data_IF_669516444683
#
_entry.id   IF_669516444683
#
_cell.length_a   1.000
_cell.length_b   1.000
_cell.length_c   1.000
_cell.angle_alpha   90.00
_cell.angle_beta   90.00
_cell.angle_gamma   90.00
#
_symmetry.space_group_name_H-M   'P 1'
#
loop_
_entity.id
_entity.type
_entity.pdbx_description
1 polymer ?
#
# COMPACT_ATOMS: atom_id res chain seq x y z
N UNK A 1 19.25 10.61 3.02
CA UNK A 1 19.76 11.44 3.92
C UNK A 1 20.57 12.33 3.85
N UNK A 2 20.29 13.15 3.53
CA UNK A 2 20.93 15.08 3.07
C UNK A 2 20.55 15.89 4.09
N UNK A 3 21.10 16.01 4.85
CA UNK A 3 20.53 17.00 6.12
C UNK A 3 21.46 18.04 6.48
N UNK A 4 21.15 19.23 5.53
CA UNK A 4 22.15 20.54 5.12
C UNK A 4 23.22 20.65 6.69
N UNK A 5 22.82 20.76 7.79
CA UNK A 5 23.91 20.54 8.62
C UNK A 5 24.05 19.42 9.61
N UNK A 6 25.15 18.89 10.14
CA UNK A 6 25.99 17.68 10.68
C UNK A 6 24.67 16.12 10.26
N UNK A 7 23.96 16.22 8.90
CA UNK A 7 23.60 15.04 8.82
C UNK A 7 24.59 13.93 8.41
N UNK A 8 24.38 12.67 8.00
CA UNK A 8 24.75 11.39 7.74
C UNK A 8 26.07 11.79 6.88
N UNK A 9 26.19 12.49 5.56
CA UNK A 9 27.15 13.29 4.75
C UNK A 9 27.89 13.67 5.35
N UNK A 10 27.86 14.61 6.51
CA UNK A 10 28.45 15.53 6.82
C UNK A 10 29.80 14.96 7.62
N UNK A 11 29.05 13.64 8.55
CA UNK A 11 30.28 13.17 8.95
C UNK A 11 31.09 12.22 8.69
N UNK A 12 30.64 11.63 7.35
CA UNK A 12 31.36 10.60 6.51
C UNK A 12 32.52 11.72 6.01
N UNK A 13 31.88 12.50 5.56
CA UNK A 13 33.31 13.59 4.66
C UNK A 13 34.23 14.34 6.06
N UNK A 14 33.90 14.39 7.13
CA UNK A 14 34.75 14.48 8.43
C UNK A 14 35.62 13.38 8.33
N UNK A 15 35.37 12.39 8.33
CA UNK A 15 36.10 11.12 8.72
C UNK A 15 36.88 10.88 7.59
N UNK A 16 36.61 10.73 6.05
CA UNK A 16 37.32 11.23 4.65
C UNK A 16 36.58 11.92 3.97
N UNK A 17 37.93 12.48 3.79
CA UNK A 17 37.90 13.96 3.10
C UNK A 17 37.43 14.41 1.67
N UNK A 18 37.74 12.57 0.74
CA UNK A 18 37.40 12.09 -0.38
C UNK A 18 35.95 11.44 -1.32
N UNK A 19 35.56 11.31 0.38
CA UNK A 19 34.33 10.73 0.05
C UNK A 19 33.31 11.60 -0.59
N UNK A 20 32.83 10.58 -2.20
CA UNK A 20 31.92 11.42 -3.26
C UNK A 20 30.42 11.03 -2.69
N UNK A 21 29.82 11.94 -2.23
CA UNK A 21 28.16 11.28 -1.92
C UNK A 21 27.51 12.12 -3.35
N UNK A 22 26.79 10.95 -3.16
CA UNK A 22 25.45 11.31 -4.63
C UNK A 22 23.91 11.17 -4.38
N UNK A 23 23.81 11.32 -4.54
CA UNK A 23 21.93 12.00 -4.14
C UNK A 23 21.27 10.78 -4.48
N UNK A 24 20.64 9.89 -4.13
CA UNK A 24 19.47 8.51 -4.81
C UNK A 24 17.81 9.38 -5.37
N UNK A 25 18.37 9.26 -6.63
CA UNK A 25 17.58 10.21 -7.47
C UNK A 25 15.97 9.76 -7.10
N UNK A 26 16.04 8.35 -6.61
CA UNK A 26 14.78 7.64 -6.64
C UNK A 26 13.84 7.71 -5.21
N UNK A 27 15.12 8.38 -4.19
CA UNK A 27 14.61 8.80 -3.38
C UNK A 27 13.68 10.28 -3.21
N UNK A 28 14.79 11.09 -3.82
CA UNK A 28 14.27 12.28 -3.98
C UNK A 28 12.73 12.42 -4.41
N UNK A 29 12.46 11.60 -5.99
CA UNK A 29 11.63 11.14 -6.71
C UNK A 29 10.49 11.00 -5.56
N UNK A 30 10.32 9.54 -4.74
CA UNK A 30 9.67 9.43 -3.71
C UNK A 30 8.98 10.15 -2.86
N UNK A 31 10.16 11.37 -2.34
CA UNK A 31 9.59 12.16 -1.43
C UNK A 31 8.74 13.46 -2.21
N UNK A 32 8.65 13.85 -3.41
CA UNK A 32 8.49 14.54 -4.34
C UNK A 32 6.67 13.87 -4.05
N UNK A 33 6.82 12.53 -4.79
CA UNK A 33 5.23 12.31 -4.65
C UNK A 33 4.09 11.83 -3.57
N UNK A 34 5.20 11.56 -2.74
CA UNK A 34 4.25 11.44 -1.08
C UNK A 34 4.33 12.87 -0.94
N UNK A 35 4.79 14.38 -0.84
CA UNK A 35 4.30 14.95 -0.42
C UNK A 35 3.62 15.86 -1.51
N UNK A 36 3.38 15.39 -3.23
CA UNK A 36 2.44 16.36 -3.89
C UNK A 36 0.88 15.27 -3.38
N UNK A 37 0.90 14.25 -3.49
CA UNK A 37 -0.13 13.11 -3.17
C UNK A 37 -0.77 14.07 -1.33
N UNK A 38 -0.19 14.34 -0.49
CA UNK A 38 0.28 14.60 1.18
C UNK A 38 -0.90 15.95 0.86
N UNK A 39 -0.86 16.80 -0.31
CA UNK A 39 -1.52 18.10 -0.48
C UNK A 39 -3.32 17.75 -0.86
N UNK A 40 -3.29 16.67 -1.33
CA UNK A 40 -4.68 15.96 -1.61
C UNK A 40 -5.58 15.39 -0.79
N UNK A 41 -5.96 15.67 -0.20
CA UNK A 41 -7.26 15.10 0.77
C UNK A 41 -8.10 13.72 0.30
N UNK A 42 -8.55 13.57 -0.71
CA UNK A 42 -9.08 12.40 -1.47
C UNK A 42 -7.81 11.33 -1.71
N UNK A 43 -6.78 11.59 -2.18
CA UNK A 43 -5.37 10.82 -2.47
C UNK A 43 -4.89 10.51 -1.61
N UNK A 44 -4.69 11.11 -0.29
CA UNK A 44 -4.48 10.79 1.20
C UNK A 44 -5.59 9.35 1.55
N UNK A 45 -6.94 9.73 1.24
CA UNK A 45 -8.09 9.00 1.89
C UNK A 45 -7.97 7.97 1.59
N UNK A 46 -7.44 7.86 -0.28
CA UNK A 46 -7.29 7.12 -1.07
C UNK A 46 -6.58 5.59 -0.37
N UNK A 47 -5.40 6.22 -0.80
CA UNK A 47 -4.12 5.41 -0.10
C UNK A 47 -3.94 5.32 1.15
N UNK A 48 -4.86 6.00 2.04
CA UNK A 48 -4.70 4.91 3.48
C UNK A 48 -6.16 3.63 3.31
N UNK A 49 -6.87 4.08 2.60
CA UNK A 49 -8.19 2.62 2.43
C UNK A 49 -7.21 1.94 1.84
N UNK A 50 -6.22 2.04 0.57
CA UNK A 50 -5.52 0.84 0.09
C UNK A 50 -4.75 0.15 1.12
N UNK A 51 -4.06 0.81 1.98
CA UNK A 51 -3.07 0.39 3.25
C UNK A 51 -4.19 -0.33 4.15
N UNK A 52 -5.14 -0.03 4.46
CA UNK A 52 -6.19 -1.33 5.40
C UNK A 52 -6.50 -2.34 4.79
N UNK A 53 -6.67 -2.27 3.27
CA UNK A 53 -7.03 -3.94 2.53
C UNK A 53 -6.25 -4.57 2.52
N UNK A 54 -4.62 -4.02 2.58
CA UNK A 54 -3.66 -4.92 2.67
C UNK A 54 -3.71 -5.01 4.00
N UNK A 55 -3.71 -4.49 4.99
CA UNK A 55 -3.19 -4.78 6.17
C UNK A 55 -4.11 -6.25 6.78
N UNK A 56 -5.64 -6.03 6.03
CA UNK A 56 -6.76 -6.82 6.09
C UNK A 56 -6.34 -8.41 5.72
N UNK A 57 -6.02 -8.18 4.58
CA UNK A 57 -5.59 -9.32 3.89
C UNK A 57 -4.05 -9.84 4.16
N UNK A 58 -3.34 -8.98 4.76
CA UNK A 58 -2.04 -9.90 5.22
C UNK A 58 -1.65 -9.95 6.36
N UNK A 59 -2.89 -10.06 7.42
CA UNK A 59 -2.90 -10.23 8.81
C UNK A 59 -3.23 -11.38 8.84
N UNK A 60 -3.98 -12.65 8.57
CA UNK A 60 -3.88 -13.75 7.86
C UNK A 60 -4.02 -14.79 7.40
N UNK A 61 -3.51 -16.38 7.23
CA UNK A 61 -3.14 -16.80 5.86
C UNK A 61 -4.31 -17.44 5.35
N UNK A 62 -5.63 -17.92 5.84
CA UNK A 62 -6.72 -17.95 5.60
C UNK A 62 -7.25 -17.00 4.43
N UNK A 63 -7.68 -15.21 4.76
CA UNK A 63 -7.93 -14.55 4.13
C UNK A 63 -7.02 -14.14 3.06
N UNK A 64 -5.68 -14.49 3.16
CA UNK A 64 -4.55 -14.25 2.14
C UNK A 64 -5.20 -15.53 1.29
N UNK A 65 -5.64 -16.79 1.20
CA UNK A 65 -5.74 -17.57 0.64
C UNK A 65 -6.61 -17.76 -0.27
N UNK A 66 -7.93 -17.12 0.49
CA UNK A 66 -9.11 -16.97 0.08
C UNK A 66 -9.37 -15.90 -1.50
N UNK A 67 -8.03 -14.70 -0.92
CA UNK A 67 -7.64 -13.44 -1.75
C UNK A 67 -7.02 -14.33 -3.04
N UNK A 68 -6.41 -15.02 -3.09
CA UNK A 68 -5.66 -15.82 -4.06
C UNK A 68 -6.44 -17.23 -4.87
N UNK A 69 -7.33 -17.48 -4.50
CA UNK A 69 -8.18 -18.11 -4.83
C UNK A 69 -9.36 -17.19 -5.86
N UNK A 70 -9.78 -15.94 -5.16
CA UNK A 70 -10.69 -15.31 -6.26
C UNK A 70 -9.77 -14.54 -7.10
N UNK A 71 -8.21 -14.36 -6.65
CA UNK A 71 -7.50 -13.93 -7.90
C UNK A 71 -7.25 -14.58 -9.33
N UNK A 72 -7.22 -15.93 -8.82
CA UNK A 72 -7.16 -16.48 -10.22
C UNK A 72 -5.68 -16.48 -10.84
N UNK A 73 -4.96 -16.41 -10.31
CA UNK A 73 -3.68 -16.17 -10.43
C UNK A 73 -2.80 -14.86 -10.97
N UNK A 74 -4.01 -13.28 -11.00
CA UNK A 74 -3.63 -12.52 -11.00
C UNK A 74 -2.67 -12.11 -10.31
N UNK A 75 -2.16 -10.83 -10.43
CA UNK A 75 -0.91 -10.57 -9.33
C UNK A 75 -1.49 -9.85 -7.88
N UNK A 76 -0.75 -10.89 -7.08
CA UNK A 76 -1.75 -10.27 -5.43
C UNK A 76 -1.08 -8.97 -4.88
N UNK A 77 -1.90 -8.26 -4.35
CA UNK A 77 -1.88 -6.92 -3.83
C UNK A 77 -0.41 -6.97 -2.98
N UNK A 78 0.47 -6.33 -3.06
CA UNK A 78 2.04 -6.47 -2.39
C UNK A 78 1.54 -4.92 -1.79
N UNK A 79 2.35 -5.59 -0.32
CA UNK A 79 2.67 -4.32 0.66
C UNK A 79 3.51 -3.19 0.58
N UNK A 80 2.96 -1.81 1.04
CA UNK A 80 3.41 -0.76 0.61
C UNK A 80 4.56 -0.58 1.08
N UNK A 81 5.86 0.04 0.08
CA UNK A 81 6.82 -0.18 0.68
C UNK A 81 6.96 1.59 1.01
N UNK A 82 7.28 1.83 2.48
CA UNK A 82 7.57 3.76 2.60
C UNK A 82 9.00 4.23 1.79
N UNK A 83 9.72 3.48 1.07
CA UNK A 83 11.05 3.95 0.64
C UNK A 83 11.01 3.70 -1.03
N UNK A 84 10.10 2.48 -1.68
CA UNK A 84 9.83 1.96 -2.73
C UNK A 84 8.73 2.55 -3.26
N UNK A 85 8.55 3.75 -3.85
CA UNK A 85 7.22 4.50 -5.04
C UNK A 85 6.53 3.16 -5.63
N UNK A 86 7.20 2.73 -6.25
CA UNK A 86 7.26 1.42 -7.28
C UNK A 86 6.10 0.65 -6.77
N UNK A 87 6.69 0.24 -5.13
CA UNK A 87 5.11 -0.82 -4.71
C UNK A 87 3.87 -0.14 -4.80
N UNK A 88 3.57 1.19 -4.49
CA UNK A 88 2.39 1.94 -4.73
C UNK A 88 1.69 1.60 -5.68
N UNK A 89 2.89 1.88 -6.99
CA UNK A 89 2.11 1.83 -8.39
C UNK A 89 1.69 0.19 -8.63
N UNK A 90 2.16 -0.93 -8.54
CA UNK A 90 1.74 -1.97 -8.54
C UNK A 90 0.46 -2.36 -7.63
N UNK A 91 0.41 -2.22 -6.45
CA UNK A 91 -0.40 -2.14 -5.80
C UNK A 91 -1.70 -1.88 -6.69
N UNK A 92 -1.90 -0.96 -6.91
CA UNK A 92 -2.45 -0.11 -7.46
C UNK A 92 -3.34 -1.07 -8.80
N UNK A 93 -2.10 -0.84 -9.17
CA UNK A 93 -2.39 -1.74 -10.70
C UNK A 93 -3.12 -3.53 -10.72
N UNK A 94 -2.69 -3.70 -9.50
CA UNK A 94 -2.91 -4.97 -8.93
C UNK A 94 -4.55 -4.94 -8.30
N UNK A 95 -4.83 -4.46 -7.76
CA UNK A 95 -6.36 -3.23 -7.17
C UNK A 95 -6.75 -3.39 -8.16
N UNK A 96 -6.91 -2.41 -9.39
CA UNK A 96 -7.58 -1.87 -10.62
C UNK A 96 -7.89 -3.30 -11.51
N UNK A 97 -6.95 -4.27 -11.70
CA UNK A 97 -7.14 -5.50 -12.74
C UNK A 97 -8.02 -5.86 -11.78
N UNK A 98 -8.03 -6.28 -10.21
CA UNK A 98 -8.32 -7.01 -9.87
C UNK A 98 -9.37 -6.83 -8.74
N UNK A 99 -10.70 -5.53 -8.89
CA UNK A 99 -11.32 -5.27 -8.43
C UNK A 99 -12.59 -5.76 -7.95
N UNK A 100 -12.81 -6.58 -9.22
CA UNK A 100 -14.10 -7.42 -8.86
C UNK A 100 -13.72 -8.74 -7.94
N UNK A 101 -12.78 -9.19 -8.04
CA UNK A 101 -12.49 -10.36 -7.50
C UNK A 101 -11.88 -10.26 -5.57
N UNK A 102 -11.09 -8.99 -5.71
CA UNK A 102 -11.21 -8.59 -4.24
C UNK A 102 -12.24 -8.14 -3.62
N UNK A 103 -13.41 -7.73 -4.23
CA UNK A 103 -14.52 -7.39 -3.53
C UNK A 103 -15.56 -8.77 -2.97
N UNK A 104 -15.38 -10.16 -4.21
CA UNK A 104 -15.66 -11.14 -3.61
C UNK A 104 -15.09 -11.98 -2.22
N UNK A 105 -13.83 -11.58 -3.00
CA UNK A 105 -12.88 -11.85 -1.26
C UNK A 105 -13.51 -11.57 -0.30
N UNK A 106 -13.41 -10.28 -0.34
CA UNK A 106 -14.37 -9.88 1.30
C UNK A 106 -15.81 -10.35 1.23
N UNK A 107 -16.78 -10.27 0.01
CA UNK A 107 -17.86 -10.82 0.55
C UNK A 107 -18.09 -12.56 0.91
N UNK A 108 -16.91 -13.32 0.33
CA UNK A 108 -16.70 -14.38 1.25
C UNK A 108 -16.70 -14.47 2.59
N UNK A 109 -15.68 -13.83 2.93
CA UNK A 109 -15.08 -13.26 4.31
C UNK A 109 -16.47 -12.86 4.86
N UNK A 110 -16.98 -11.69 4.53
CA UNK A 110 -18.06 -11.18 5.55
C UNK A 110 -19.00 -12.66 5.67
N UNK A 111 -19.27 -13.23 4.81
CA UNK A 111 -20.21 -14.34 5.25
C UNK A 111 -20.13 -15.86 5.47
N UNK A 112 -18.56 -16.17 5.79
CA UNK A 112 -18.05 -16.93 6.39
C UNK A 112 -18.27 -17.60 8.27
N UNK A 113 -18.87 -17.78 8.45
CA UNK A 113 -19.45 -18.04 10.12
C UNK A 113 -18.63 -18.45 10.90
N UNK A 114 -17.16 -19.39 10.43
CA UNK A 114 -16.08 -19.77 11.22
C UNK A 114 -15.35 -18.54 11.40
N UNK A 115 -15.39 -17.33 10.65
CA UNK A 115 -14.74 -16.04 11.37
C UNK A 115 -15.28 -15.41 12.12
N UNK A 116 -14.60 -14.51 12.94
CA UNK A 116 -14.49 -14.09 14.45
C UNK A 116 -15.56 -12.80 13.80
N UNK A 117 -16.96 -12.90 14.79
CA UNK A 117 -17.86 -11.53 14.46
C UNK A 117 -16.96 -10.11 14.61
N UNK A 118 -15.48 -10.33 14.99
CA UNK A 118 -14.92 -8.69 14.64
C UNK A 118 -14.98 -8.62 13.60
N UNK A 119 -14.00 -10.01 12.65
CA UNK A 119 -13.53 -9.81 11.52
C UNK A 119 -14.71 -9.94 10.38
N UNK A 120 -15.93 -10.33 10.81
CA UNK A 120 -17.53 -10.31 9.86
C UNK A 120 -17.52 -8.34 9.61
N UNK A 121 -17.60 -7.87 11.25
CA UNK A 121 -17.50 -6.32 11.19
C UNK A 121 -16.91 -5.71 10.57
N UNK A 122 -14.87 -5.96 10.55
CA UNK A 122 -14.47 -5.14 9.78
C UNK A 122 -14.44 -5.14 8.58
N UNK A 123 -14.53 -6.56 7.92
CA UNK A 123 -14.90 -6.75 6.57
C UNK A 123 -16.24 -6.19 5.72
N UNK A 124 -17.60 -6.03 6.52
CA UNK A 124 -18.51 -5.11 6.29
C UNK A 124 -17.86 -3.74 5.89
N UNK A 125 -17.42 -2.76 6.62
CA UNK A 125 -17.05 -1.82 7.10
C UNK A 125 -15.76 -1.20 5.53
N UNK A 126 -15.14 -2.51 5.20
CA UNK A 126 -14.18 -2.06 3.84
C UNK A 126 -14.97 -2.18 3.28
N UNK A 127 -16.11 -3.14 3.51
CA UNK A 127 -16.72 -3.23 1.55
C UNK A 127 -17.72 -2.32 1.72
N UNK A 128 -18.09 -1.41 2.47
CA UNK A 128 -19.06 -0.15 2.57
C UNK A 128 -17.83 0.84 1.71
N UNK A 129 -17.10 0.85 2.26
CA UNK A 129 -15.89 1.82 1.56
C UNK A 129 -15.15 1.51 0.33
N UNK A 130 -15.28 0.53 -0.34
CA UNK A 130 -14.75 -0.10 -1.18
C UNK A 130 -16.08 0.95 -2.23
N UNK A 131 -16.80 0.78 -2.38
CA UNK A 131 -17.75 1.22 -3.02
C UNK A 131 -17.85 2.83 -3.41
N UNK A 132 -17.30 3.30 -2.16
CA UNK A 132 -16.60 4.44 -2.90
C UNK A 132 -15.70 4.89 -4.11
N UNK A 133 -14.96 3.64 -4.15
CA UNK A 133 -13.57 3.60 -4.94
C UNK A 133 -13.73 2.71 -6.32
N UNK A 134 -15.42 2.63 -6.77
CA UNK A 134 -15.50 2.27 -7.94
C UNK A 134 -14.78 2.81 -9.27
N UNK A 135 -13.75 2.18 -9.62
CA UNK A 135 -13.00 2.48 -11.02
C UNK A 135 -14.02 3.07 -12.32
N UNK A 136 -13.69 4.65 -12.54
CA UNK A 136 -14.52 4.43 -14.13
C UNK A 136 -14.12 3.61 -14.96
N UNK A 137 -14.59 3.46 -15.39
CA UNK A 137 -14.87 2.05 -16.90
C UNK A 137 -14.88 2.73 -18.38
#
# INVERSE_FOLDING_TARGET
MAGKCSGLQARIKEQRKFAIFVQCTSHSLNLVGVQALGCISEAVAYFQFVQILLNFFSSLNNRRKILKECLGGQKVLKSLSETRWSARADAIYALHNGYNHIFEALLLIAKNTDQSAYTRKETQNIGKKWKNWRPLS
#
